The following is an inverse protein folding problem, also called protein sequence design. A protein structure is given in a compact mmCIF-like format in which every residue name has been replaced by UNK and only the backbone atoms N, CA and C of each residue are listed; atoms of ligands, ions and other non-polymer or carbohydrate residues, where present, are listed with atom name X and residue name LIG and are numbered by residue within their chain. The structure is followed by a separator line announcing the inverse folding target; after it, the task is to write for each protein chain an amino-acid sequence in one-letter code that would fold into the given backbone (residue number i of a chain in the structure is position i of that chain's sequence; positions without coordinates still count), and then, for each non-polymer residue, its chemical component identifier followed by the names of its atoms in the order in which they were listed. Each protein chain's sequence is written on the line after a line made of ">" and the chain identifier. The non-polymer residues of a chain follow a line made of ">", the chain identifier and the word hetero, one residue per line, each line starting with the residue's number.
data_IF_645279862488
#
_entry.id   IF_645279862488
#
_cell.length_a   1.000
_cell.length_b   1.000
_cell.length_c   1.000
_cell.angle_alpha   90.00
_cell.angle_beta   90.00
_cell.angle_gamma   90.00
#
_symmetry.space_group_name_H-M   'P 1'
#
loop_
_entity.id
_entity.type
_entity.pdbx_description
1 polymer ?
#
# COMPACT_ATOMS: atom_id res chain seq x y z
N UNK A 1 -6.31 -17.83 23.25
CA UNK A 1 -6.04 -16.42 22.83
C UNK A 1 -5.69 -16.26 20.96
N UNK A 2 -6.18 -15.23 20.30
CA UNK A 2 -6.01 -14.89 19.13
C UNK A 2 -4.39 -14.60 18.99
N UNK A 3 -3.77 -15.03 17.61
CA UNK A 3 -2.85 -14.01 17.62
C UNK A 3 -3.17 -13.26 16.03
N UNK A 4 -2.48 -11.86 16.48
CA UNK A 4 -1.80 -11.53 15.17
C UNK A 4 -1.71 -11.79 13.70
N UNK A 5 -2.65 -12.02 12.78
CA UNK A 5 -1.98 -12.62 11.67
C UNK A 5 -0.61 -12.10 11.02
N UNK A 6 -0.43 -10.88 10.98
CA UNK A 6 0.43 -9.96 10.91
C UNK A 6 2.13 -10.17 11.35
N UNK A 7 1.59 -10.61 12.84
CA UNK A 7 3.16 -10.18 13.12
C UNK A 7 3.03 -11.15 14.56
N UNK A 8 2.48 -12.27 14.65
CA UNK A 8 1.90 -13.31 15.64
C UNK A 8 1.98 -12.64 17.23
N UNK A 9 1.55 -11.88 17.62
CA UNK A 9 1.65 -11.37 18.72
C UNK A 9 0.31 -11.40 19.02
N UNK A 10 0.42 -11.61 20.55
CA UNK A 10 -1.22 -12.21 21.31
C UNK A 10 -2.02 -10.80 21.49
N UNK A 11 -3.28 -10.82 20.86
CA UNK A 11 -4.32 -9.70 20.85
C UNK A 11 -5.00 -9.65 22.60
N UNK A 12 -4.96 -8.98 22.56
CA UNK A 12 -5.66 -8.73 24.06
C UNK A 12 -6.94 -8.41 24.29
N UNK A 13 -7.42 -7.09 23.22
CA UNK A 13 -8.93 -7.13 23.17
C UNK A 13 -9.64 -7.53 22.15
N UNK A 14 -11.11 -8.32 22.49
CA UNK A 14 -12.06 -8.34 21.35
C UNK A 14 -11.76 -7.64 20.31
N UNK A 15 -12.02 -6.35 20.11
CA UNK A 15 -12.11 -5.70 19.04
C UNK A 15 -10.72 -5.99 17.66
N UNK A 16 -10.10 -6.54 18.39
CA UNK A 16 -8.44 -6.99 17.74
C UNK A 16 -8.29 -8.79 17.23
N UNK A 17 -9.44 -9.03 18.22
CA UNK A 17 -9.31 -11.04 18.08
C UNK A 17 -10.57 -10.57 16.82
N UNK A 18 -11.62 -10.14 17.10
CA UNK A 18 -12.34 -9.92 15.76
C UNK A 18 -11.93 -9.62 14.60
N UNK A 19 -11.32 -8.72 14.55
CA UNK A 19 -10.39 -7.98 13.43
C UNK A 19 -9.02 -8.85 12.50
N UNK A 20 -8.97 -9.67 13.75
CA UNK A 20 -7.55 -10.58 13.25
C UNK A 20 -6.32 -9.73 13.23
N UNK A 21 -6.18 -8.68 13.38
CA UNK A 21 -5.39 -7.88 13.40
C UNK A 21 -4.87 -7.13 14.63
N UNK A 22 -3.72 -6.96 14.83
CA UNK A 22 -3.63 -5.87 16.22
C UNK A 22 -3.54 -4.55 15.83
N UNK A 23 -3.90 -3.23 16.86
CA UNK A 23 -4.49 -1.87 16.16
C UNK A 23 -3.14 -1.17 15.09
N UNK A 24 -1.68 -1.73 15.94
CA UNK A 24 -0.57 -0.79 15.03
C UNK A 24 0.00 -1.75 13.61
N UNK A 25 -0.74 -3.01 13.86
CA UNK A 25 -0.65 -3.74 12.34
C UNK A 25 -1.40 -3.34 11.52
N UNK A 26 -2.44 -3.07 12.12
CA UNK A 26 -4.02 -2.88 11.36
C UNK A 26 -3.79 -1.09 10.56
N UNK A 27 -3.05 -0.03 11.11
CA UNK A 27 -2.66 1.33 10.79
C UNK A 27 -1.36 1.06 9.96
N UNK A 28 -0.16 -0.21 10.15
CA UNK A 28 0.41 0.09 9.18
C UNK A 28 0.01 -0.68 7.82
N UNK A 29 -1.05 -1.74 7.72
CA UNK A 29 -1.57 -2.34 6.43
C UNK A 29 -2.19 -1.07 5.71
N UNK A 30 -3.06 -0.37 6.23
CA UNK A 30 -3.85 0.97 5.65
C UNK A 30 -2.78 2.28 5.20
N UNK A 31 -1.57 1.89 5.77
CA UNK A 31 -0.59 2.90 4.86
C UNK A 31 -0.45 2.62 3.57
N UNK A 32 -0.17 1.29 3.92
CA UNK A 32 1.21 0.21 2.49
C UNK A 32 -0.51 0.29 1.92
N UNK A 33 -1.57 -0.24 1.95
CA UNK A 33 -3.14 0.11 0.94
C UNK A 33 -2.87 1.48 0.18
N UNK A 34 -2.62 2.77 1.21
CA UNK A 34 -2.50 3.68 0.31
C UNK A 34 -1.72 4.23 -0.74
N UNK A 35 -0.42 3.90 0.05
CA UNK A 35 0.73 3.58 -0.88
C UNK A 35 0.85 3.45 -1.86
N UNK A 36 0.92 1.91 -2.26
CA UNK A 36 0.33 1.22 -3.08
C UNK A 36 -1.08 1.83 -4.02
N UNK A 37 -1.62 2.75 -3.52
CA UNK A 37 -2.98 3.30 -4.17
C UNK A 37 -2.00 4.68 -4.97
N UNK A 38 -1.27 5.24 -4.10
CA UNK A 38 -0.43 6.42 -4.76
C UNK A 38 0.46 6.06 -5.51
N UNK A 39 1.19 4.89 -5.26
CA UNK A 39 2.17 4.45 -6.86
C UNK A 39 1.30 4.25 -8.09
N UNK A 40 0.34 3.27 -8.24
CA UNK A 40 -0.34 3.51 -9.12
C UNK A 40 -0.80 4.43 -9.97
N UNK A 41 -0.94 5.92 -9.36
CA UNK A 41 -1.37 6.88 -10.30
C UNK A 41 -0.33 7.92 -10.24
N UNK A 42 1.48 7.23 -10.14
CA UNK A 42 2.23 8.07 -10.41
C UNK A 42 2.47 7.66 -12.13
N UNK A 43 2.66 8.67 -13.30
CA UNK A 43 3.37 8.66 -14.09
C UNK A 43 4.52 8.82 -13.85
N UNK A 44 5.61 8.36 -14.59
CA UNK A 44 6.95 8.60 -14.48
C UNK A 44 7.54 9.51 -15.23
N UNK A 45 8.85 9.90 -14.87
CA UNK A 45 9.14 11.16 -15.75
C UNK A 45 9.95 10.36 -16.82
N UNK A 46 10.08 9.60 -17.13
CA UNK A 46 10.69 8.26 -18.01
C UNK A 46 9.55 8.51 -19.31
N UNK A 47 8.63 7.78 -18.58
CA UNK A 47 7.33 7.91 -19.44
C UNK A 47 6.89 9.57 -20.16
N UNK A 48 6.95 10.19 -19.40
CA UNK A 48 6.60 11.86 -20.04
C UNK A 48 7.37 11.68 -20.69
N UNK A 49 8.78 11.82 -20.71
CA UNK A 49 9.88 11.97 -21.73
C UNK A 49 9.60 11.60 -22.87
N UNK A 50 9.50 9.98 -23.24
CA UNK A 50 9.28 9.07 -24.08
C UNK A 50 8.38 9.87 -24.95
N UNK A 51 6.83 10.19 -24.12
CA UNK A 51 5.92 10.58 -25.09
C UNK A 51 6.28 12.06 -25.52
N UNK A 52 7.28 12.96 -25.92
CA UNK A 52 7.64 13.85 -26.10
C UNK A 52 8.45 13.65 -26.94
N UNK A 53 9.25 12.65 -27.27
CA UNK A 53 10.32 12.50 -28.68
C UNK A 53 9.32 11.89 -29.72
N UNK A 54 8.36 10.74 -29.11
CA UNK A 54 7.36 10.42 -30.38
C UNK A 54 6.91 11.71 -30.99
N UNK A 55 6.33 12.45 -30.03
CA UNK A 55 5.52 13.66 -30.72
C UNK A 55 5.97 14.83 -31.18
N UNK A 56 7.64 14.75 -31.50
CA UNK A 56 8.85 15.62 -31.80
C UNK A 56 9.08 14.89 -32.87
N UNK A 57 9.73 13.65 -33.43
CA UNK A 57 10.23 13.17 -34.79
C UNK A 57 9.67 11.49 -34.83
N UNK A 58 8.44 11.84 -34.50
CA UNK A 58 7.50 11.02 -35.06
C UNK A 58 6.90 11.24 -36.67
N UNK A 59 7.82 11.49 -37.86
CA UNK A 59 7.88 11.76 -39.22
C UNK A 59 8.45 11.69 -40.45
#
# INVERSE_FOLDING_TARGET
>A
MKLCERCNRPLRSQKSMEAGMGPVCKKKQAIEDAEAEFEKIQIKMDEVMDMTEVELYGA
#
